data_IF_869803979230
#
_entry.id   IF_869803979230
#
_cell.length_a   1.000
_cell.length_b   1.000
_cell.length_c   1.000
_cell.angle_alpha   90.00
_cell.angle_beta   90.00
_cell.angle_gamma   90.00
#
_symmetry.space_group_name_H-M   'P 1'
#
loop_
_entity.id
_entity.type
_entity.pdbx_description
1 polymer ?
#
# COMPACT_ATOMS: atom_id res chain seq x y z
N UNK A 1 20.10 7.48 -2.65
CA UNK A 1 20.07 6.71 -3.80
C UNK A 1 18.95 5.86 -3.41
N UNK A 2 18.36 6.15 -4.14
CA UNK A 2 16.59 5.39 -3.78
C UNK A 2 17.21 3.86 -3.99
N UNK A 3 16.93 2.93 -3.06
CA UNK A 3 17.06 1.39 -2.79
C UNK A 3 15.62 1.03 -3.67
N UNK A 4 16.02 0.01 -4.80
CA UNK A 4 14.69 -0.53 -5.55
C UNK A 4 13.96 -1.43 -4.29
N UNK A 5 12.67 -1.95 -4.80
CA UNK A 5 12.66 -3.27 -4.13
C UNK A 5 13.32 -4.85 -4.66
N UNK A 6 13.07 -5.75 -3.88
CA UNK A 6 14.15 -7.28 -4.49
C UNK A 6 13.04 -7.28 -5.85
N UNK A 7 13.50 -7.91 -6.49
CA UNK A 7 13.64 -8.45 -7.99
C UNK A 7 12.55 -9.79 -7.66
N UNK A 8 12.46 -10.47 -6.85
CA UNK A 8 11.31 -11.61 -6.26
C UNK A 8 9.92 -10.90 -6.53
N UNK A 9 10.07 -9.73 -5.55
CA UNK A 9 8.47 -9.01 -5.32
C UNK A 9 8.31 -8.44 -6.59
N UNK A 10 8.93 -7.33 -7.61
CA UNK A 10 8.69 -7.07 -8.81
C UNK A 10 8.21 -8.00 -9.32
N UNK A 11 8.62 -9.01 -9.57
CA UNK A 11 8.26 -10.52 -10.48
C UNK A 11 7.19 -11.10 -9.59
N UNK A 12 6.82 -11.29 -8.63
CA UNK A 12 5.50 -11.23 -7.90
C UNK A 12 4.50 -10.27 -8.16
N UNK A 13 4.93 -9.10 -8.49
CA UNK A 13 4.21 -7.95 -8.87
C UNK A 13 3.40 -7.76 -10.05
N UNK A 14 4.28 -8.61 -11.01
CA UNK A 14 4.21 -8.77 -12.41
C UNK A 14 2.83 -9.80 -12.29
N UNK A 15 3.01 -10.59 -11.87
CA UNK A 15 2.50 -11.98 -12.19
C UNK A 15 0.73 -11.77 -11.47
N UNK A 16 0.88 -10.68 -10.52
CA UNK A 16 -0.54 -10.26 -10.14
C UNK A 16 -1.02 -9.65 -11.08
N UNK A 17 -0.77 -8.41 -11.47
CA UNK A 17 -1.10 -7.06 -12.31
C UNK A 17 -1.26 -8.11 -13.75
N UNK A 18 -0.71 -9.12 -14.29
CA UNK A 18 -1.05 -9.99 -15.41
C UNK A 18 -2.12 -10.60 -15.35
N UNK A 19 -2.39 -11.27 -13.93
CA UNK A 19 -4.08 -12.04 -13.35
C UNK A 19 -5.13 -11.19 -13.25
N UNK A 20 -4.89 -9.62 -13.08
CA UNK A 20 -5.70 -9.06 -12.25
C UNK A 20 -6.68 -7.80 -13.15
N UNK A 21 -5.19 -7.84 -14.46
CA UNK A 21 -5.21 -6.46 -15.43
C UNK A 21 -5.17 -5.68 -14.81
N UNK A 22 -4.24 -4.84 -13.61
CA UNK A 22 -4.04 -3.77 -13.09
C UNK A 22 -2.49 -3.20 -13.19
N UNK A 23 -2.57 -1.79 -13.47
CA UNK A 23 -1.05 -1.42 -13.51
C UNK A 23 -1.11 -1.68 -11.71
N UNK A 24 1.16 -1.45 -11.76
CA UNK A 24 1.26 -0.88 -11.06
C UNK A 24 2.38 -0.07 -10.41
N UNK A 25 1.63 0.45 -9.17
CA UNK A 25 2.33 2.04 -9.11
C UNK A 25 3.10 1.56 -8.11
N UNK A 26 4.64 2.39 -8.30
CA UNK A 26 5.50 2.19 -7.33
C UNK A 26 6.05 3.63 -6.17
N UNK A 27 4.90 4.75 -6.06
CA UNK A 27 4.83 5.63 -6.00
C UNK A 27 5.41 5.56 -4.47
N UNK A 28 4.35 5.01 -3.68
CA UNK A 28 4.69 4.50 -2.37
C UNK A 28 5.55 3.80 -1.96
N UNK A 29 6.31 3.08 -2.74
CA UNK A 29 7.74 2.64 -2.43
C UNK A 29 8.40 3.04 -1.48
N UNK A 30 8.76 4.18 -1.95
CA UNK A 30 10.14 5.03 -1.25
C UNK A 30 9.56 5.56 -0.31
N UNK A 31 8.08 6.22 -0.10
CA UNK A 31 7.44 7.00 1.42
C UNK A 31 7.42 6.25 1.85
N UNK A 32 7.13 4.72 2.21
CA UNK A 32 6.89 3.63 2.94
C UNK A 32 8.54 2.74 3.40
N UNK A 33 9.39 3.35 3.20
CA UNK A 33 10.54 3.55 3.46
C UNK A 33 11.32 4.47 4.27
N UNK A 34 10.78 5.30 3.75
CA UNK A 34 11.00 6.54 4.69
C UNK A 34 9.97 7.34 5.87
N UNK A 35 9.15 6.09 5.90
CA UNK A 35 8.42 6.10 6.75
C UNK A 35 7.12 7.64 6.35
N UNK A 36 6.79 7.91 5.26
CA UNK A 36 5.85 8.85 5.09
C UNK A 36 4.71 8.85 4.86
N UNK A 37 4.68 7.26 4.21
CA UNK A 37 3.22 6.86 4.37
C UNK A 37 2.82 5.71 5.38
N UNK A 38 1.60 5.52 5.62
CA UNK A 38 0.64 4.47 6.22
C UNK A 38 -0.07 3.59 6.14
N UNK A 39 -0.45 2.39 6.42
CA UNK A 39 -2.01 1.86 6.30
C UNK A 39 -3.13 2.51 7.09
N UNK A 40 -4.35 2.51 6.83
CA UNK A 40 -5.16 3.82 7.70
C UNK A 40 -5.43 1.97 7.35
N UNK A 41 -6.61 2.10 8.95
CA UNK A 41 -7.46 1.12 9.04
C UNK A 41 -8.45 1.89 9.49
N UNK A 42 -10.01 1.63 8.65
CA UNK A 42 -11.12 2.28 9.20
C UNK A 42 -12.29 1.08 9.10
N UNK A 43 -12.58 0.71 10.91
CA UNK A 43 -13.15 -0.70 10.66
C UNK A 43 -12.85 -1.91 9.90
N UNK A 44 -13.03 -2.38 9.22
CA UNK A 44 -12.44 -3.21 8.48
C UNK A 44 -11.97 -3.16 7.29
N UNK A 45 -12.19 -1.82 6.62
CA UNK A 45 -11.73 -1.63 5.42
C UNK A 45 -10.07 -1.10 5.57
N UNK A 46 -8.73 -1.05 4.71
CA UNK A 46 -7.71 -0.58 4.65
C UNK A 46 -7.64 0.04 3.91
N UNK A 47 -6.57 1.43 3.58
CA UNK A 47 -6.21 2.11 2.81
C UNK A 47 -4.88 2.93 2.60
N UNK A 48 -4.11 2.81 2.01
CA UNK A 48 -2.83 3.52 1.99
C UNK A 48 -2.85 5.39 2.05
N UNK A 49 -2.24 5.74 2.96
CA UNK A 49 -2.54 7.14 3.04
C UNK A 49 -0.89 7.80 3.05
N UNK A 50 -0.77 8.41 2.42
CA UNK A 50 0.76 9.35 2.16
C UNK A 50 0.68 10.41 3.10
N UNK A 51 -0.61 11.37 2.92
CA UNK A 51 -0.54 12.49 3.18
C UNK A 51 -2.59 12.42 3.73
N UNK A 52 -2.70 13.39 4.58
CA UNK A 52 -4.17 14.01 4.92
C UNK A 52 -4.79 13.68 3.87
N UNK A 53 -4.50 14.83 2.69
CA UNK A 53 -5.13 14.98 1.29
C UNK A 53 -4.58 13.91 0.15
N UNK A 54 -4.09 12.77 0.77
CA UNK A 54 -3.53 11.81 -0.51
C UNK A 54 -3.81 10.68 0.09
N UNK A 55 -5.11 9.47 -0.05
CA UNK A 55 -5.05 8.50 0.31
C UNK A 55 -5.47 7.41 -1.00
N UNK A 56 -5.34 6.13 -0.91
CA UNK A 56 -5.56 5.40 -1.94
C UNK A 56 -6.78 5.05 -1.97
N UNK A 57 -7.74 4.23 -2.87
CA UNK A 57 -9.06 3.79 -2.63
C UNK A 57 -8.86 2.50 -2.18
N UNK A 58 -10.17 1.50 -1.10
CA UNK A 58 -9.86 0.54 -0.24
C UNK A 58 -9.12 -0.57 -0.95
N UNK A 59 -8.47 -0.91 0.03
CA UNK A 59 -7.17 -2.18 -0.15
C UNK A 59 -8.22 -3.57 -0.45
N UNK A 60 -8.63 -4.18 -1.34
CA UNK A 60 -8.93 -5.21 -1.91
C UNK A 60 -8.15 -6.68 -1.10
N UNK A 61 -6.78 -6.48 -1.26
CA UNK A 61 -6.04 -7.27 -0.90
C UNK A 61 -4.37 -7.05 -0.44
N UNK A 62 -3.80 -8.02 0.48
CA UNK A 62 -2.31 -8.33 0.44
C UNK A 62 -1.61 -9.08 0.37
N UNK A 63 0.01 -8.66 -0.34
CA UNK A 63 0.50 -10.06 -0.34
C UNK A 63 1.49 -9.18 -0.26
N UNK A 64 2.05 -10.46 1.37
CA UNK A 64 3.53 -10.24 1.71
C UNK A 64 4.62 -11.42 0.55
N UNK A 65 5.40 -10.84 0.20
CA UNK A 65 6.95 -11.09 -0.26
C UNK A 65 7.90 -10.19 0.28
N UNK A 66 8.50 -11.49 0.76
CA UNK A 66 9.80 -11.22 1.63
C UNK A 66 9.47 -10.23 2.16
N UNK A 67 10.31 -9.08 2.05
CA UNK A 67 10.32 -7.59 2.82
C UNK A 67 9.53 -6.53 2.63
N UNK A 68 8.69 -7.28 1.53
CA UNK A 68 7.58 -5.96 1.10
C UNK A 68 5.98 -6.24 0.91
N UNK A 69 4.95 -5.39 1.14
CA UNK A 69 3.70 -5.89 0.63
C UNK A 69 3.50 -5.19 -0.62
N UNK A 70 2.87 -6.59 -1.19
CA UNK A 70 1.92 -5.94 -2.22
C UNK A 70 0.86 -5.88 -2.19
N UNK A 71 -0.17 -4.61 -2.57
CA UNK A 71 -1.21 -3.53 -2.09
C UNK A 71 -1.88 -4.08 -3.05
N UNK A 72 -3.00 -4.79 -3.22
CA UNK A 72 -4.06 -4.97 -4.95
C UNK A 72 -5.26 -3.49 -3.95
N UNK A 73 -5.32 -2.47 -4.55
CA UNK A 73 -6.63 -1.63 -4.46
C UNK A 73 -7.42 -2.08 -5.99
N UNK A 74 -8.83 -1.93 -5.49
CA UNK A 74 -9.75 -1.68 -6.58
C UNK A 74 -9.36 -1.64 -8.19
N UNK A 75 -8.33 -0.36 -8.64
CA UNK A 75 -7.85 -0.17 -9.74
C UNK A 75 -6.33 -0.48 -10.40
N UNK A 76 -5.70 -0.69 -8.96
CA UNK A 76 -4.47 -0.90 -9.18
C UNK A 76 -3.69 -1.56 -7.51
N UNK A 77 -2.22 -1.72 -8.31
CA UNK A 77 -1.80 -2.73 -7.50
C UNK A 77 -0.07 -1.27 -6.89
N UNK A 78 -0.33 -1.58 -5.78
CA UNK A 78 1.03 -0.73 -5.19
C UNK A 78 2.23 -1.65 -4.78
N UNK A 79 3.21 -1.44 -4.30
CA UNK A 79 4.22 -1.89 -3.49
C UNK A 79 4.50 -1.11 -2.53
N UNK A 80 4.69 -1.80 -0.78
CA UNK A 80 5.20 -1.15 0.23
C UNK A 80 5.98 -2.18 0.78
N UNK A 81 7.27 -0.86 1.50
CA UNK A 81 7.58 -2.01 2.65
C UNK A 81 7.04 -2.73 3.85
N UNK A 82 7.51 -3.63 3.92
CA UNK A 82 6.68 -4.54 5.51
C UNK A 82 7.25 -3.80 6.66
N UNK A 83 8.22 -2.53 6.71
CA UNK A 83 8.30 -1.37 7.61
C UNK A 83 7.35 0.16 7.63
N UNK A 84 6.44 -0.34 6.65
CA UNK A 84 5.21 1.30 6.98
C UNK A 84 4.50 0.62 8.34
N UNK A 85 4.07 1.63 8.65
CA UNK A 85 3.23 2.02 9.97
C UNK A 85 2.00 2.08 9.81
N UNK A 86 1.26 1.11 10.10
CA UNK A 86 -0.13 0.62 10.68
C UNK A 86 -0.75 2.10 11.52
N UNK A 87 -1.92 2.78 11.13
CA UNK A 87 -2.72 3.83 12.18
C UNK A 87 -4.02 3.29 11.53
N UNK A 88 -4.89 2.63 12.85
CA UNK A 88 -6.15 2.88 12.91
C UNK A 88 -6.46 3.92 13.05
N UNK A 89 -7.71 4.85 12.19
CA UNK A 89 -8.48 5.80 11.81
C UNK A 89 -9.38 5.37 12.89
N UNK A 90 -9.06 5.59 14.10
CA UNK A 90 -10.84 5.60 14.54
C UNK A 90 -11.57 7.25 14.06
N UNK A 91 -12.84 6.54 13.14
CA UNK A 91 -13.53 8.06 12.83
C UNK A 91 -14.09 8.30 13.97
N UNK A 92 -13.45 9.23 15.04
CA UNK A 92 -14.40 9.81 15.75
C UNK A 92 -14.71 10.73 15.25
N UNK A 93 -16.20 10.79 14.93
CA UNK A 93 -17.19 12.02 14.58
C UNK A 93 -17.15 13.35 15.74
N UNK A 94 -16.62 13.71 15.60
CA UNK A 94 -16.14 15.18 16.32
C UNK A 94 -17.65 15.60 15.92
N UNK A 95 -18.33 15.42 16.53
CA UNK A 95 -19.90 16.67 17.30
C UNK A 95 -19.78 17.89 16.16
N UNK A 96 -20.85 18.08 15.19
CA UNK A 96 -21.77 19.42 15.25
C UNK A 96 -22.96 19.30 14.85
#
# INVERSE_FOLDING_TARGET
MSTPPPASVLLRAAQVSMTEDRPIYLDYFQDSLEKKCCIGVRETEKFLVKSDSEYTSTIQSVFKCESCYIVMTENSLYIVSTEIPIKKILTSAATV
#
